data_IF_166997333049
#
_entry.id   IF_166997333049
#
_cell.length_a   1.000
_cell.length_b   1.000
_cell.length_c   1.000
_cell.angle_alpha   90.00
_cell.angle_beta   90.00
_cell.angle_gamma   90.00
#
_symmetry.space_group_name_H-M   'P 1'
#
loop_
_entity.id
_entity.type
_entity.pdbx_description
1 polymer ?
#
# COMPACT_ATOMS: atom_id res chain seq x y z
N UNK A 1 3.49 6.75 -2.58
CA UNK A 1 3.20 7.38 -1.07
C UNK A 1 3.90 8.67 -1.48
N UNK A 2 2.98 9.45 -0.59
CA UNK A 2 3.32 10.80 -0.18
C UNK A 2 4.26 10.99 0.43
N UNK A 3 4.99 12.11 -0.80
CA UNK A 3 6.23 12.82 -0.01
C UNK A 3 5.87 13.77 1.50
N UNK A 4 6.87 13.54 2.01
CA UNK A 4 6.79 14.37 3.27
C UNK A 4 7.80 15.38 3.29
N UNK A 5 7.43 16.61 3.02
CA UNK A 5 8.80 17.43 3.07
C UNK A 5 8.61 18.04 4.11
N UNK A 6 10.52 18.20 4.19
CA UNK A 6 10.99 18.91 5.45
C UNK A 6 11.01 18.30 6.68
N UNK A 7 10.38 17.16 6.71
CA UNK A 7 10.38 16.27 8.30
C UNK A 7 11.75 15.89 8.32
N UNK A 8 11.69 15.31 9.49
CA UNK A 8 12.61 13.83 9.91
C UNK A 8 12.78 12.83 9.43
N UNK A 9 13.14 12.09 9.59
CA UNK A 9 13.73 11.01 9.61
C UNK A 9 12.80 10.46 10.49
N UNK A 10 13.34 10.99 11.74
CA UNK A 10 12.13 10.43 12.85
C UNK A 10 10.39 10.46 12.51
N UNK A 11 10.06 11.54 12.07
CA UNK A 11 8.74 11.52 11.54
C UNK A 11 8.20 10.48 10.74
N UNK A 12 9.28 10.22 9.91
CA UNK A 12 8.81 9.22 8.57
C UNK A 12 9.01 7.51 9.19
N UNK A 13 9.70 7.34 10.65
CA UNK A 13 10.02 6.27 11.28
C UNK A 13 8.74 5.96 12.42
N UNK A 14 8.50 7.24 12.79
CA UNK A 14 6.63 7.10 12.97
C UNK A 14 5.56 6.65 12.28
N UNK A 15 6.02 7.52 11.07
CA UNK A 15 5.15 6.72 9.74
C UNK A 15 4.91 5.08 9.84
N UNK A 16 6.09 4.63 9.61
CA UNK A 16 6.21 2.96 9.64
C UNK A 16 5.54 2.49 10.57
N UNK A 17 6.01 2.96 11.91
CA UNK A 17 5.57 2.03 12.77
C UNK A 17 4.11 2.39 13.48
N UNK A 18 3.13 3.15 12.46
CA UNK A 18 2.14 3.33 12.51
C UNK A 18 1.06 2.36 11.38
N UNK A 19 1.93 1.77 10.36
CA UNK A 19 1.26 0.75 9.17
C UNK A 19 2.11 0.37 8.79
N UNK A 20 1.81 -1.60 8.81
CA UNK A 20 3.23 -1.86 7.62
C UNK A 20 1.84 -2.78 6.97
N UNK A 21 0.67 -2.83 6.83
CA UNK A 21 -0.21 -3.66 5.78
C UNK A 21 -0.54 -2.50 4.46
N UNK A 22 0.42 -3.36 3.47
CA UNK A 22 -0.13 -2.92 1.98
C UNK A 22 -1.15 -3.60 1.72
N UNK A 23 -1.94 -2.91 0.32
CA UNK A 23 -3.16 -3.21 0.13
C UNK A 23 -3.19 -2.42 -1.21
N UNK A 24 -4.19 -2.69 -2.19
CA UNK A 24 -4.11 -2.31 -3.18
C UNK A 24 -5.89 -1.70 -3.72
N UNK A 25 -5.80 -0.47 -4.15
CA UNK A 25 -7.11 0.08 -4.85
C UNK A 25 -7.33 -0.14 -6.31
N UNK A 26 -8.46 -0.17 -6.83
CA UNK A 26 -8.80 0.02 -8.43
C UNK A 26 -8.72 1.43 -8.73
N UNK A 27 -9.09 2.57 -7.77
CA UNK A 27 -9.26 3.75 -8.18
C UNK A 27 -8.97 4.60 -6.95
N UNK A 28 -8.88 6.09 -7.27
CA UNK A 28 -8.52 6.59 -5.90
C UNK A 28 -9.24 6.52 -4.56
N UNK A 29 -8.14 5.90 -3.70
CA UNK A 29 -9.11 5.22 -2.33
C UNK A 29 -8.97 6.72 -1.33
N UNK A 30 -9.12 7.78 -2.16
CA UNK A 30 -9.38 9.05 -1.13
C UNK A 30 -8.00 9.37 -0.11
N UNK A 31 -8.64 10.56 0.89
CA UNK A 31 -7.83 11.33 1.57
C UNK A 31 -8.41 10.99 2.83
N UNK A 32 -9.26 9.88 3.72
CA UNK A 32 -9.64 8.91 5.04
C UNK A 32 -8.95 8.24 5.32
N UNK A 33 -9.16 7.88 6.69
CA UNK A 33 -9.14 6.49 6.73
C UNK A 33 -9.63 5.33 6.17
N UNK A 34 -10.82 5.66 5.64
CA UNK A 34 -11.74 4.49 4.86
C UNK A 34 -11.04 4.40 3.70
N UNK A 35 -10.43 3.63 3.45
CA UNK A 35 -10.46 3.79 2.13
C UNK A 35 -10.80 3.35 0.48
N UNK A 36 -11.53 4.09 0.08
CA UNK A 36 -12.30 3.73 -1.27
C UNK A 36 -12.01 2.65 -2.15
N UNK A 37 -12.61 1.86 -2.58
CA UNK A 37 -12.09 1.13 -3.96
C UNK A 37 -11.05 0.24 -3.56
N UNK A 38 -11.10 -0.14 -2.25
CA UNK A 38 -10.18 -1.22 -1.97
C UNK A 38 -10.67 -2.59 -3.06
N UNK A 39 -9.75 -3.32 -2.93
CA UNK A 39 -9.42 -4.75 -4.08
C UNK A 39 -10.49 -5.41 -3.02
N UNK A 40 -11.10 -6.28 -3.42
CA UNK A 40 -12.14 -7.37 -3.12
C UNK A 40 -12.26 -8.03 -3.89
N UNK A 41 -12.39 -9.55 -3.01
CA UNK A 41 -12.69 -10.73 -4.23
C UNK A 41 -11.58 -11.69 -4.66
N UNK A 42 -11.80 -12.52 -5.77
CA UNK A 42 -11.11 -13.55 -6.20
C UNK A 42 -10.58 -15.02 -5.39
N UNK A 43 -10.00 -15.22 -5.87
CA UNK A 43 -9.74 -17.44 -5.45
C UNK A 43 -8.39 -17.32 -5.16
N UNK A 44 -7.40 -17.19 -4.08
CA UNK A 44 -7.95 -17.00 -3.13
C UNK A 44 -8.00 -15.17 -2.68
N UNK A 45 -8.72 -15.51 -2.39
CA UNK A 45 -9.54 -14.07 -1.69
C UNK A 45 -8.19 -12.63 -1.68
N UNK A 46 -8.82 -11.36 -1.91
CA UNK A 46 -7.84 -10.26 -1.66
C UNK A 46 -7.79 -10.11 0.24
N UNK A 47 -6.25 -9.78 0.31
CA UNK A 47 -6.80 -9.28 1.52
C UNK A 47 -4.83 -8.90 1.72
N UNK A 48 -4.45 -7.70 2.52
CA UNK A 48 -3.68 -7.06 2.65
C UNK A 48 -2.59 -7.65 3.34
N UNK A 49 -1.24 -7.56 2.91
CA UNK A 49 -0.18 -8.22 3.11
C UNK A 49 0.31 -7.18 4.43
N UNK A 50 1.07 -7.88 5.70
CA UNK A 50 2.29 -6.89 5.85
C UNK A 50 3.92 -6.68 5.23
N UNK A 51 4.26 -5.93 5.38
CA UNK A 51 5.67 -5.56 5.20
C UNK A 51 6.12 -5.58 5.94
N UNK A 52 7.74 -5.51 5.74
CA UNK A 52 8.44 -4.82 7.18
C UNK A 52 9.48 -4.18 6.63
N UNK A 53 9.20 -2.61 7.20
CA UNK A 53 10.59 -1.59 6.97
C UNK A 53 11.63 -2.01 7.14
N UNK A 54 12.30 -1.63 6.23
CA UNK A 54 13.86 -0.99 6.14
C UNK A 54 14.60 -0.16 6.48
N UNK A 55 15.09 1.31 7.05
CA UNK A 55 15.72 2.55 6.96
C UNK A 55 16.65 1.97 5.96
N UNK A 56 16.87 3.14 4.93
CA UNK A 56 17.69 3.56 3.83
C UNK A 56 18.35 4.83 4.48
N UNK A 57 19.07 5.50 2.99
CA UNK A 57 19.73 6.79 3.50
C UNK A 57 18.97 7.80 3.13
N UNK A 58 18.63 8.96 3.47
CA UNK A 58 18.14 9.77 2.89
C UNK A 58 16.18 10.36 3.10
N UNK A 59 16.12 9.79 4.27
CA UNK A 59 14.50 9.42 4.37
C UNK A 59 14.17 8.93 3.87
N UNK A 60 14.24 7.46 3.18
CA UNK A 60 13.95 6.49 2.15
C UNK A 60 13.81 5.10 3.59
N UNK A 61 12.50 4.73 3.12
CA UNK A 61 12.50 3.40 4.26
C UNK A 61 11.99 2.56 2.83
N UNK A 62 12.11 1.15 2.95
CA UNK A 62 12.11 -0.08 2.11
C UNK A 62 11.32 -0.67 2.68
N UNK A 63 10.20 -1.63 2.37
CA UNK A 63 9.55 -2.75 2.59
C UNK A 63 9.91 -3.59 2.00
N UNK A 64 9.64 -4.90 2.38
CA UNK A 64 9.65 -5.99 2.39
C UNK A 64 8.91 -6.22 1.12
N UNK A 65 9.43 -7.33 0.22
CA UNK A 65 8.27 -7.64 -1.49
C UNK A 65 7.12 -8.25 -0.69
N UNK A 66 5.96 -8.23 -0.92
CA UNK A 66 5.00 -8.97 -0.37
C UNK A 66 3.57 -8.83 -1.64
N UNK A 67 3.72 -9.93 -1.77
CA UNK A 67 2.59 -10.40 -3.00
C UNK A 67 0.97 -10.94 -2.37
N UNK A 68 -0.05 -9.85 -2.86
CA UNK A 68 -1.16 -9.86 -3.09
C UNK A 68 -2.07 -10.50 -3.54
N UNK A 69 -3.19 -11.15 -3.10
CA UNK A 69 -3.91 -12.07 -4.18
C UNK A 69 -5.24 -10.63 -4.34
N UNK A 70 -5.53 -10.83 -6.49
CA UNK A 70 -6.21 -10.38 -6.46
C UNK A 70 -7.49 -10.55 -7.39
N UNK A 71 -8.80 -10.33 -7.45
CA UNK A 71 -9.89 -10.40 -8.70
C UNK A 71 -9.06 -10.14 -9.65
N UNK A 72 -9.69 -11.46 -10.67
CA UNK A 72 -9.35 -10.68 -12.30
C UNK A 72 -10.69 -10.00 -12.74
N UNK A 73 -10.44 -9.74 -13.79
CA UNK A 73 -11.09 -8.90 -14.77
C UNK A 73 -11.45 -7.18 -13.84
N UNK A 74 -9.97 -6.78 -13.13
CA UNK A 74 -10.02 -5.24 -13.00
C UNK A 74 -8.48 -4.72 -12.84
N UNK A 75 -8.87 -4.01 -13.05
CA UNK A 75 -7.34 -2.65 -12.83
C UNK A 75 -6.91 -2.40 -11.88
N UNK A 76 -5.89 -2.79 -11.23
CA UNK A 76 -5.05 -1.92 -9.84
C UNK A 76 -4.47 -0.53 -9.95
N UNK A 77 -4.74 0.55 -9.34
CA UNK A 77 -4.01 1.71 -10.15
C UNK A 77 -3.41 2.15 -8.79
N UNK A 78 -3.96 1.99 -7.25
CA UNK A 78 -3.13 2.45 -6.46
C UNK A 78 -2.83 1.45 -5.14
N UNK A 79 -1.73 1.93 -4.64
CA UNK A 79 -1.29 1.25 -3.38
C UNK A 79 -1.81 1.48 -2.24
N UNK A 80 -2.08 1.16 -1.31
CA UNK A 80 -2.42 1.88 0.05
C UNK A 80 -1.61 0.97 1.39
N UNK A 81 -1.21 2.22 2.24
CA UNK A 81 -0.75 1.68 3.02
C UNK A 81 -1.96 1.51 4.61
N UNK A 82 -1.58 1.36 5.22
CA UNK A 82 -2.55 0.87 6.52
C UNK A 82 -2.04 0.26 7.72
N UNK A 83 -2.97 1.00 8.76
CA UNK A 83 -2.50 0.41 10.48
C UNK A 83 -2.56 -1.36 10.73
N UNK A 84 -3.74 -1.79 10.05
CA UNK A 84 -4.18 -3.00 10.22
C UNK A 84 -4.64 -3.95 8.86
N UNK A 85 -5.03 -5.21 9.23
CA UNK A 85 -5.24 -6.56 8.14
C UNK A 85 -6.38 -5.98 7.48
N UNK A 86 -7.30 -5.40 8.72
CA UNK A 86 -8.65 -5.01 7.46
C UNK A 86 -9.27 -3.72 8.41
N UNK A 87 -10.50 -3.37 7.78
CA UNK A 87 -10.99 -2.32 8.42
C UNK A 87 -11.07 -0.79 7.92
N UNK A 88 -11.08 0.44 8.36
CA UNK A 88 -11.09 1.63 8.47
C UNK A 88 -9.89 2.66 8.84
N UNK A 89 -8.71 1.98 8.46
CA UNK A 89 -7.50 2.50 8.49
C UNK A 89 -6.38 2.59 7.79
N UNK A 90 -6.52 3.10 6.84
CA UNK A 90 -5.73 3.86 5.54
C UNK A 90 -4.74 5.05 6.20
N UNK A 91 -3.61 5.09 6.27
CA UNK A 91 -2.61 6.05 6.32
C UNK A 91 -2.22 7.26 5.35
N UNK A 92 -1.76 6.20 4.35
CA UNK A 92 -1.80 6.60 3.18
C UNK A 92 -2.03 6.26 1.51
N UNK A 93 -1.76 6.45 0.82
CA UNK A 93 -1.85 5.86 -0.77
C UNK A 93 -0.88 6.04 -1.70
N UNK A 94 -0.41 6.01 -2.89
CA UNK A 94 0.02 6.22 -4.00
C UNK A 94 -0.26 5.50 -5.25
N UNK A 95 -0.44 6.11 -6.60
CA UNK A 95 -1.18 5.77 -7.34
C UNK A 95 0.64 4.68 -8.14
N UNK A 96 -0.05 3.46 -8.93
CA UNK A 96 0.63 2.49 -9.25
C UNK A 96 0.23 2.64 -10.76
N UNK A 97 1.91 1.87 -11.18
CA UNK A 97 1.44 2.07 -13.00
C UNK A 97 0.06 0.88 -12.86
N UNK A 98 -0.39 1.17 -13.70
CA UNK A 98 -2.29 0.42 -13.65
C UNK A 98 -1.65 -1.34 -14.01
N UNK A 99 -2.50 -2.42 -13.25
CA UNK A 99 -2.09 -3.32 -13.42
C UNK A 99 -3.40 -4.25 -13.81
N UNK A 100 -3.51 -4.64 -15.21
CA UNK A 100 -4.38 -5.27 -15.28
C UNK A 100 -4.58 -6.95 -15.37
N UNK A 101 -5.67 -7.42 -14.43
CA UNK A 101 -5.94 -8.48 -14.52
C UNK A 101 -7.08 -9.26 -15.29
N UNK A 102 -6.94 -9.87 -15.94
CA UNK A 102 -7.80 -10.96 -16.95
C UNK A 102 -8.62 -11.93 -15.74
N UNK A 103 -7.35 -12.79 -15.25
CA UNK A 103 -7.86 -13.73 -14.34
C UNK A 103 -7.38 -13.41 -12.98
N UNK A 104 -8.25 -14.38 -12.27
CA UNK A 104 -7.66 -13.91 -10.43
C UNK A 104 -6.06 -14.57 -10.31
N UNK A 105 -5.56 -13.77 -9.82
CA UNK A 105 -3.92 -13.87 -9.36
C UNK A 105 -3.48 -13.21 -8.55
N UNK A 106 -2.14 -12.81 -8.61
CA UNK A 106 -1.84 -12.19 -7.29
C UNK A 106 -0.42 -11.49 -7.99
N UNK A 107 -0.25 -10.10 -7.44
CA UNK A 107 0.39 -8.82 -7.32
C UNK A 107 1.69 -9.00 -6.39
N UNK A 108 2.85 -8.25 -6.73
CA UNK A 108 4.17 -8.54 -6.20
C UNK A 108 4.26 -7.02 -6.12
N UNK A 109 4.48 -6.56 -5.09
CA UNK A 109 4.78 -5.43 -4.85
C UNK A 109 6.25 -4.98 -3.54
N UNK A 110 6.97 -3.88 -4.09
CA UNK A 110 7.81 -3.79 -3.36
C UNK A 110 7.96 -2.07 -2.91
N UNK A 111 7.10 -1.85 -1.57
CA UNK A 111 6.82 -0.51 -0.93
C UNK A 111 7.90 -0.25 -0.42
N UNK A 112 7.83 1.18 -1.02
CA UNK A 112 8.98 1.90 -0.73
C UNK A 112 8.46 3.64 0.05
N UNK A 113 8.25 4.27 1.30
CA UNK A 113 7.92 5.36 1.49
C UNK A 113 9.40 6.21 1.59
N UNK A 114 9.11 7.60 1.03
CA UNK A 114 10.35 8.48 0.87
C UNK A 114 9.96 9.42 1.42
N UNK A 115 10.56 10.34 2.30
CA UNK A 115 10.54 11.26 2.80
C UNK A 115 11.03 12.53 1.99
N UNK A 116 11.25 13.35 1.19
CA UNK A 116 11.27 14.71 0.67
C UNK A 116 11.52 15.94 1.63
#
# INVERSE_FOLDING_TARGET
MVNVTATTQALSKDYTELGSFIGLATDDPGSTSTPMNEASGGTPAYARKQTTWTAGSGGVFNGSVVTINVAGGQTYKYMILCSGASGHNMIDNCPIPPQVMNDDGQLTLSPVYTQS
#
